data_IF_025934221533
#
_entry.id   IF_025934221533
#
_cell.length_a   1.000
_cell.length_b   1.000
_cell.length_c   1.000
_cell.angle_alpha   90.00
_cell.angle_beta   90.00
_cell.angle_gamma   90.00
#
_symmetry.space_group_name_H-M   'P 1'
#
loop_
_entity.id
_entity.type
_entity.pdbx_description
1 polymer ?
#
# COMPACT_ATOMS: atom_id res chain seq x y z
N UNK A 1 41.67 33.01 -48.39
CA UNK A 1 43.29 33.26 -48.13
C UNK A 1 43.49 33.53 -47.22
N UNK A 2 44.22 32.67 -47.13
CA UNK A 2 45.31 32.81 -45.67
C UNK A 2 45.22 33.46 -44.47
N UNK A 3 45.31 32.40 -43.23
CA UNK A 3 46.79 31.86 -42.46
C UNK A 3 47.17 32.62 -42.01
N UNK A 4 47.31 32.52 -40.51
CA UNK A 4 48.44 32.13 -39.42
C UNK A 4 47.77 31.72 -37.92
N UNK A 5 48.07 31.23 -36.93
CA UNK A 5 49.01 30.38 -36.61
C UNK A 5 49.27 30.59 -35.27
N UNK A 6 49.33 30.14 -34.18
CA UNK A 6 49.64 29.13 -32.75
C UNK A 6 49.59 30.48 -31.82
N UNK A 7 49.83 29.60 -30.44
CA UNK A 7 50.44 28.15 -30.30
C UNK A 7 49.58 28.02 -29.26
N UNK A 8 49.44 26.17 -29.03
CA UNK A 8 49.39 25.35 -27.35
C UNK A 8 50.37 25.43 -26.82
N UNK A 9 49.93 25.39 -25.61
CA UNK A 9 50.75 25.25 -24.50
C UNK A 9 50.23 24.04 -23.38
N UNK A 10 51.36 23.56 -23.56
CA UNK A 10 51.14 21.98 -22.76
C UNK A 10 51.82 22.41 -21.04
N UNK A 11 50.61 21.67 -19.94
CA UNK A 11 50.52 21.22 -18.75
C UNK A 11 50.77 20.45 -18.17
N UNK A 12 51.58 19.28 -18.51
CA UNK A 12 51.60 17.96 -17.74
C UNK A 12 52.26 18.36 -16.35
N UNK A 13 50.92 18.05 -15.41
CA UNK A 13 51.18 17.89 -13.92
C UNK A 13 51.00 16.75 -13.80
N UNK A 14 52.14 15.53 -13.18
CA UNK A 14 52.40 14.26 -12.57
C UNK A 14 51.61 14.76 -11.01
N UNK A 15 50.58 14.20 -10.87
CA UNK A 15 49.78 13.77 -9.23
C UNK A 15 50.42 12.12 -8.91
N UNK A 16 51.14 12.17 -8.35
CA UNK A 16 51.83 11.21 -7.57
C UNK A 16 50.95 10.77 -6.51
N UNK A 17 49.77 9.95 -6.19
CA UNK A 17 50.46 9.05 -4.82
C UNK A 17 49.71 10.13 -3.59
N UNK A 18 48.63 9.71 -2.98
CA UNK A 18 47.97 9.55 -1.54
C UNK A 18 47.20 8.47 -1.65
N UNK A 19 47.20 7.64 -1.38
CA UNK A 19 46.38 6.94 -0.37
C UNK A 19 46.57 6.96 1.17
N UNK A 20 45.34 7.18 1.44
CA UNK A 20 45.08 6.79 2.78
C UNK A 20 43.43 7.88 2.94
N UNK A 21 42.36 7.37 3.50
CA UNK A 21 41.09 7.94 3.81
C UNK A 21 39.61 7.33 4.09
N UNK A 22 39.62 6.05 4.09
CA UNK A 22 38.51 5.38 4.27
C UNK A 22 38.09 5.77 5.80
N UNK A 23 37.58 6.95 6.12
CA UNK A 23 36.96 7.44 7.52
C UNK A 23 36.08 6.30 7.57
N UNK A 24 36.44 5.33 8.64
CA UNK A 24 35.95 3.97 9.45
C UNK A 24 34.94 5.10 10.15
N UNK A 25 33.49 5.08 9.94
CA UNK A 25 32.59 5.34 11.38
C UNK A 25 32.89 4.34 12.69
N UNK A 26 33.63 4.93 13.38
CA UNK A 26 33.90 4.61 14.78
C UNK A 26 32.53 5.02 15.33
N UNK A 27 31.39 3.98 15.67
CA UNK A 27 30.49 3.89 16.98
C UNK A 27 31.26 3.71 18.18
N UNK A 28 32.15 4.81 18.73
CA UNK A 28 32.06 4.80 20.12
C UNK A 28 31.71 3.55 20.68
N UNK A 29 31.82 2.02 21.11
CA UNK A 29 31.08 1.26 22.22
C UNK A 29 31.13 2.12 23.79
N UNK A 30 30.09 2.30 23.94
CA UNK A 30 30.35 3.07 25.32
C UNK A 30 30.70 1.53 26.25
N UNK A 31 31.35 1.48 27.02
CA UNK A 31 31.80 0.79 27.60
C UNK A 31 33.16 -0.54 27.11
N UNK A 32 34.57 -0.26 26.30
CA UNK A 32 34.99 -1.16 26.38
C UNK A 32 36.05 -1.23 27.25
N UNK A 33 35.62 -1.61 28.08
CA UNK A 33 36.28 -2.31 29.41
C UNK A 33 37.18 -3.45 28.83
N UNK A 34 38.19 -4.17 28.85
CA UNK A 34 38.80 -5.03 28.27
C UNK A 34 38.30 -6.83 29.08
N UNK A 35 37.32 -6.80 28.97
CA UNK A 35 36.32 -8.00 29.65
C UNK A 35 36.27 -9.54 29.06
N UNK A 36 36.78 -8.50 27.15
CA UNK A 36 36.57 -9.83 26.42
C UNK A 36 37.43 -10.76 26.83
N UNK A 37 38.80 -10.58 26.96
CA UNK A 37 39.76 -11.01 27.88
C UNK A 37 39.34 -12.29 28.35
N UNK A 38 38.87 -12.40 29.70
CA UNK A 38 38.53 -13.10 30.13
C UNK A 38 37.33 -14.05 30.00
N UNK A 39 36.57 -13.44 28.79
CA UNK A 39 35.52 -14.28 28.43
C UNK A 39 35.98 -15.29 26.94
N UNK A 40 37.52 -15.15 26.70
CA UNK A 40 37.78 -16.17 25.81
C UNK A 40 37.75 -17.66 25.45
N UNK A 41 37.97 -18.27 27.46
CA UNK A 41 37.75 -19.61 27.27
C UNK A 41 36.45 -19.87 28.31
N UNK A 42 35.43 -19.16 27.52
CA UNK A 42 34.01 -19.01 28.70
C UNK A 42 33.42 -20.56 27.54
N UNK A 43 32.83 -21.65 28.79
CA UNK A 43 31.95 -22.10 27.58
C UNK A 43 30.51 -22.23 28.25
N UNK A 44 29.80 -22.04 27.13
CA UNK A 44 28.31 -22.43 27.05
C UNK A 44 27.21 -23.45 27.33
N UNK A 45 26.63 -23.73 28.17
CA UNK A 45 26.02 -25.12 28.35
C UNK A 45 24.67 -24.60 28.65
N UNK A 46 23.86 -24.99 27.64
CA UNK A 46 22.13 -24.91 27.38
C UNK A 46 21.97 -25.96 28.43
N UNK A 47 21.25 -25.78 29.31
CA UNK A 47 20.36 -26.12 30.22
C UNK A 47 19.03 -26.99 30.46
N UNK A 48 18.64 -27.75 30.35
CA UNK A 48 17.16 -28.90 30.00
C UNK A 48 15.96 -27.66 30.24
N UNK A 49 16.41 -26.60 31.16
CA UNK A 49 15.00 -25.91 31.37
C UNK A 49 15.04 -24.85 30.58
N UNK A 50 15.79 -24.29 29.64
CA UNK A 50 15.59 -23.46 28.98
C UNK A 50 16.74 -21.93 29.11
N UNK A 51 17.49 -22.29 30.45
CA UNK A 51 18.56 -21.53 30.75
C UNK A 51 19.88 -21.68 30.15
N UNK A 52 20.57 -20.87 30.26
CA UNK A 52 21.79 -21.05 29.68
C UNK A 52 23.09 -20.80 30.80
N UNK A 53 23.78 -21.72 31.12
CA UNK A 53 25.02 -21.71 32.07
C UNK A 53 26.34 -21.26 31.36
N UNK A 54 27.25 -20.68 31.92
CA UNK A 54 28.57 -19.89 31.10
C UNK A 54 29.46 -20.68 32.84
N UNK A 55 30.01 -21.23 32.39
CA UNK A 55 31.55 -21.90 33.06
C UNK A 55 32.91 -21.23 32.18
N UNK A 56 33.28 -20.50 33.41
CA UNK A 56 34.27 -20.05 32.92
C UNK A 56 35.86 -20.53 33.72
N UNK A 57 36.65 -21.01 32.74
CA UNK A 57 37.82 -21.71 33.01
C UNK A 57 38.69 -21.57 34.20
N UNK A 58 38.42 -19.78 34.62
CA UNK A 58 39.16 -19.76 36.19
C UNK A 58 38.12 -18.91 37.02
N UNK A 59 37.96 -19.09 38.21
CA UNK A 59 37.22 -18.59 39.30
C UNK A 59 37.61 -16.90 39.05
N UNK A 60 38.73 -16.36 38.79
CA UNK A 60 39.08 -14.92 39.35
C UNK A 60 38.53 -14.64 37.74
N UNK A 61 38.16 -14.69 36.52
CA UNK A 61 37.72 -14.20 35.53
C UNK A 61 36.12 -13.75 35.51
N UNK A 62 35.44 -14.98 36.19
CA UNK A 62 34.11 -15.00 36.79
C UNK A 62 33.69 -13.46 37.26
N UNK A 63 34.85 -13.05 38.56
CA UNK A 63 34.37 -12.13 39.59
C UNK A 63 34.75 -10.97 38.87
N UNK A 64 35.48 -10.51 38.10
CA UNK A 64 35.79 -9.85 37.31
C UNK A 64 34.59 -9.40 36.44
N UNK A 65 34.07 -10.34 35.63
CA UNK A 65 32.66 -10.48 34.76
C UNK A 65 31.54 -9.65 35.18
N UNK A 66 31.37 -10.23 36.69
CA UNK A 66 30.41 -10.07 37.72
C UNK A 66 30.35 -8.31 37.94
N UNK A 67 31.66 -8.21 38.62
CA UNK A 67 32.06 -6.97 38.71
C UNK A 67 31.56 -6.19 37.57
N UNK A 68 32.05 -6.22 36.52
CA UNK A 68 31.27 -5.08 35.33
C UNK A 68 30.27 -5.36 35.10
N UNK A 69 29.47 -6.19 35.72
CA UNK A 69 27.56 -5.84 34.59
C UNK A 69 26.99 -4.70 36.03
N UNK A 70 27.15 -3.99 35.27
CA UNK A 70 25.93 -2.75 36.03
C UNK A 70 24.86 -3.21 36.51
N UNK A 71 24.97 -2.99 37.94
CA UNK A 71 23.67 -4.08 38.18
C UNK A 71 22.45 -3.05 38.65
N UNK A 72 23.22 -1.89 38.38
CA UNK A 72 21.97 -0.49 38.36
C UNK A 72 20.64 -0.84 37.11
N UNK A 73 19.64 -1.56 37.24
CA UNK A 73 18.53 -1.72 36.55
C UNK A 73 17.85 0.13 36.21
N UNK A 74 17.90 0.24 35.42
CA UNK A 74 17.75 2.28 34.70
C UNK A 74 15.95 2.00 35.87
N UNK A 75 16.32 2.51 36.85
CA UNK A 75 14.70 2.82 37.76
C UNK A 75 13.94 4.09 36.63
N UNK A 76 14.60 4.53 35.76
CA UNK A 76 13.51 4.93 34.62
C UNK A 76 13.17 4.24 33.65
N UNK A 77 12.97 3.14 33.92
CA UNK A 77 11.66 2.31 32.51
C UNK A 77 10.54 2.38 33.44
N UNK A 78 10.46 1.64 34.87
CA UNK A 78 9.50 1.85 35.74
C UNK A 78 8.38 2.84 35.30
N UNK A 79 9.55 4.50 35.68
CA UNK A 79 8.16 5.03 35.47
C UNK A 79 7.85 5.89 33.99
N UNK A 80 8.88 5.43 32.97
CA UNK A 80 8.34 5.63 31.78
C UNK A 80 7.10 4.50 31.16
N UNK A 81 7.18 3.38 31.73
CA UNK A 81 5.93 2.80 31.64
C UNK A 81 4.45 2.97 32.04
N UNK A 82 4.64 3.62 33.85
CA UNK A 82 3.57 3.83 34.58
C UNK A 82 3.11 5.27 33.45
N UNK A 83 4.18 5.91 33.30
CA UNK A 83 3.62 7.31 32.29
C UNK A 83 2.86 7.26 30.99
N UNK A 84 3.69 6.28 30.56
CA UNK A 84 3.15 5.78 29.06
C UNK A 84 1.36 5.01 29.10
N UNK A 85 1.30 4.20 29.94
CA UNK A 85 0.14 3.40 30.82
C UNK A 85 -0.84 4.45 31.02
N UNK A 86 -0.28 5.68 31.49
CA UNK A 86 -1.59 6.38 31.89
C UNK A 86 -1.80 7.96 31.03
N UNK A 87 -1.41 7.83 29.88
CA UNK A 87 -1.25 8.70 28.87
C UNK A 87 -2.03 8.05 27.69
N UNK A 88 -1.61 6.36 27.43
CA UNK A 88 -2.47 5.57 26.67
C UNK A 88 -4.08 5.45 27.11
N UNK A 89 -3.95 5.33 28.65
CA UNK A 89 -5.54 4.74 29.03
C UNK A 89 -6.38 6.35 29.06
N UNK A 90 -5.83 7.61 29.38
CA UNK A 90 -6.46 9.31 29.09
C UNK A 90 -6.45 9.45 27.67
N UNK A 91 -5.64 8.83 26.78
CA UNK A 91 -6.60 8.80 25.30
C UNK A 91 -7.23 7.88 24.89
N UNK A 92 -7.52 6.96 25.42
CA UNK A 92 -8.62 5.73 25.09
C UNK A 92 -10.22 6.26 26.02
N UNK A 93 -10.14 7.18 27.20
CA UNK A 93 -10.76 7.01 27.91
C UNK A 93 -11.74 8.67 27.09
N UNK A 94 -11.00 9.09 26.75
CA UNK A 94 -11.13 10.55 26.53
C UNK A 94 -12.04 10.25 25.03
N UNK A 95 -11.99 9.18 24.18
CA UNK A 95 -12.45 8.86 23.22
C UNK A 95 -14.00 8.08 23.02
N UNK A 96 -14.08 7.99 24.33
CA UNK A 96 -15.21 7.13 24.28
C UNK A 96 -17.12 7.89 24.76
N UNK A 97 -16.80 9.04 24.32
CA UNK A 97 -18.04 9.33 24.26
C UNK A 97 -18.44 9.52 22.99
N UNK A 98 -19.70 8.39 23.19
CA UNK A 98 -20.32 8.42 22.04
C UNK A 98 -20.79 8.68 20.79
N UNK A 99 -21.13 8.10 19.71
CA UNK A 99 -21.60 8.46 18.77
C UNK A 99 -21.39 7.85 17.25
N UNK A 100 -22.11 7.01 16.47
CA UNK A 100 -22.37 6.78 14.87
C UNK A 100 -21.86 7.96 14.31
N UNK A 101 -21.72 7.84 13.22
CA UNK A 101 -21.27 8.68 11.72
C UNK A 101 -19.94 8.83 11.40
N UNK A 102 -19.33 8.32 10.54
CA UNK A 102 -18.23 8.63 9.30
C UNK A 102 -18.90 9.09 8.78
N UNK A 103 -19.27 10.59 8.46
CA UNK A 103 -19.73 11.36 7.72
C UNK A 103 -19.39 12.94 8.20
N UNK A 104 -18.67 13.24 9.31
CA UNK A 104 -18.88 14.57 9.56
C UNK A 104 -17.50 14.84 10.27
N UNK A 105 -16.47 15.52 9.58
CA UNK A 105 -15.63 16.25 10.47
C UNK A 105 -15.23 15.89 12.24
N UNK A 106 -14.96 14.69 12.70
CA UNK A 106 -13.58 14.03 13.44
C UNK A 106 -12.85 14.19 13.11
N UNK A 107 -11.96 14.95 14.07
CA UNK A 107 -10.11 14.91 13.69
C UNK A 107 -9.56 13.44 14.04
N UNK A 108 -8.58 12.97 13.38
CA UNK A 108 -8.34 11.31 13.47
C UNK A 108 -8.20 11.15 14.63
N UNK A 109 -8.35 10.02 15.26
CA UNK A 109 -7.38 9.98 16.38
C UNK A 109 -6.18 9.81 16.95
N UNK A 110 -5.62 10.66 17.98
CA UNK A 110 -4.57 10.91 18.37
C UNK A 110 -3.32 9.90 17.58
N UNK A 111 -3.54 8.27 17.92
CA UNK A 111 -2.98 7.11 17.60
C UNK A 111 -2.70 7.33 16.39
N UNK A 112 -3.74 7.95 15.22
CA UNK A 112 -3.54 7.92 14.18
C UNK A 112 -2.13 8.62 13.57
N UNK A 113 -1.75 9.54 14.58
CA UNK A 113 -0.58 10.40 14.02
C UNK A 113 0.70 9.79 14.17
N UNK A 114 0.95 8.32 14.30
CA UNK A 114 1.83 7.62 14.78
C UNK A 114 2.90 7.15 13.62
N UNK A 115 4.09 7.71 13.69
CA UNK A 115 4.86 7.74 12.76
C UNK A 115 5.35 6.78 12.27
N UNK A 116 5.39 6.09 10.87
CA UNK A 116 5.68 5.08 10.31
C UNK A 116 7.15 4.96 9.58
N UNK A 117 8.41 5.57 10.26
CA UNK A 117 9.26 5.84 10.02
C UNK A 117 10.52 4.45 9.86
N UNK A 118 10.20 3.16 10.74
CA UNK A 118 10.93 2.46 10.87
C UNK A 118 10.53 1.48 9.98
N UNK A 119 11.02 1.12 8.61
CA UNK A 119 10.72 -0.13 7.09
C UNK A 119 10.49 -1.21 7.95
N UNK A 120 11.14 -1.80 8.80
CA UNK A 120 10.79 -3.31 9.24
C UNK A 120 9.19 -3.08 9.64
N UNK A 121 8.76 -2.01 10.85
CA UNK A 121 7.35 -2.52 11.32
C UNK A 121 6.59 -1.35 10.41
N UNK A 122 6.92 -0.84 9.38
CA UNK A 122 5.64 -0.84 8.69
C UNK A 122 5.88 -1.90 7.54
N UNK A 123 6.71 -2.68 7.28
CA UNK A 123 6.61 -4.28 6.59
C UNK A 123 5.78 -4.85 7.48
N UNK A 124 5.66 -5.47 8.60
CA UNK A 124 5.34 -5.97 9.47
C UNK A 124 3.34 -5.80 9.49
N UNK A 125 3.35 -4.32 9.53
CA UNK A 125 1.63 -3.98 9.97
C UNK A 125 1.24 -4.38 8.26
N UNK A 126 2.46 -3.86 7.12
CA UNK A 126 1.28 -3.90 5.72
C UNK A 126 1.23 -5.62 5.27
N UNK A 127 2.40 -6.15 5.86
CA UNK A 127 1.80 -8.12 5.88
C UNK A 127 0.70 -8.12 7.02
N UNK A 128 0.36 -8.01 7.77
CA UNK A 128 -0.70 -7.94 8.94
C UNK A 128 -1.83 -7.97 8.34
N UNK A 129 -2.13 -6.49 7.97
CA UNK A 129 -3.07 -5.82 6.77
C UNK A 129 -3.65 -6.59 6.08
N UNK A 130 -2.56 -6.95 4.71
CA UNK A 130 -2.97 -7.71 3.74
C UNK A 130 -3.49 -9.28 4.15
N UNK A 131 -3.10 -10.12 5.46
CA UNK A 131 -3.56 -11.14 5.65
C UNK A 131 -4.68 -11.24 5.64
N UNK A 132 -5.44 -10.06 6.88
CA UNK A 132 -6.46 -9.88 7.35
C UNK A 132 -7.48 -9.26 6.22
N UNK A 133 -7.20 -8.14 5.48
CA UNK A 133 -8.35 -7.91 4.72
C UNK A 133 -7.62 -8.26 3.16
N UNK A 134 -6.96 -8.81 2.81
CA UNK A 134 -6.40 -9.13 1.20
C UNK A 134 -5.96 -8.55 0.90
N UNK A 135 -6.40 -6.95 0.83
CA UNK A 135 -6.11 -5.81 -0.14
C UNK A 135 -5.06 -5.03 -0.38
N UNK A 136 -4.21 -5.13 -1.47
CA UNK A 136 -2.69 -4.80 -1.56
C UNK A 136 -2.99 -3.32 -2.05
N UNK A 137 -2.02 -3.04 -1.10
CA UNK A 137 -1.41 -1.27 -1.62
C UNK A 137 -0.63 -1.33 -2.45
N UNK A 138 -0.35 -0.23 -3.49
CA UNK A 138 0.65 0.24 -4.55
C UNK A 138 1.94 0.49 -3.43
N UNK A 139 3.33 0.48 -4.12
CA UNK A 139 4.02 0.70 -3.52
C UNK A 139 4.40 2.29 -3.08
N UNK A 140 3.55 2.92 -4.13
CA UNK A 140 3.80 4.52 -4.21
C UNK A 140 2.70 4.56 -3.13
N UNK A 141 2.20 4.14 -3.18
CA UNK A 141 1.22 4.67 -1.86
C UNK A 141 1.80 4.46 -0.57
N UNK A 142 2.66 3.32 -0.51
CA UNK A 142 3.81 2.72 0.92
C UNK A 142 4.64 4.13 1.03
N UNK A 143 5.68 4.62 -0.16
CA UNK A 143 6.30 5.60 0.44
C UNK A 143 5.83 6.73 0.43
N UNK A 144 4.81 7.17 0.17
CA UNK A 144 4.13 8.41 0.28
C UNK A 144 3.55 8.77 1.50
N UNK A 145 3.48 7.42 2.73
CA UNK A 145 2.39 7.63 3.97
C UNK A 145 3.50 7.22 4.64
N UNK A 146 4.22 8.69 5.61
CA UNK A 146 4.60 8.62 6.75
C UNK A 146 4.05 8.10 8.19
N UNK A 147 2.82 8.76 8.25
CA UNK A 147 1.81 7.93 9.05
C UNK A 147 0.94 6.85 8.89
N UNK A 148 0.56 6.62 10.31
CA UNK A 148 -0.52 5.43 10.29
C UNK A 148 -1.44 5.84 9.39
N UNK A 149 -2.32 6.66 9.85
CA UNK A 149 -3.62 8.12 9.33
C UNK A 149 -3.49 7.91 7.71
N UNK A 150 -2.08 7.92 7.19
CA UNK A 150 -2.17 8.60 5.60
C UNK A 150 -2.14 6.68 4.87
N UNK A 151 -1.36 6.07 5.36
CA UNK A 151 -1.82 4.45 5.13
C UNK A 151 -3.00 3.60 5.19
N UNK A 152 -3.93 4.28 6.47
CA UNK A 152 -4.92 3.93 6.54
C UNK A 152 -6.24 4.80 5.32
N UNK A 153 -5.75 5.99 5.01
CA UNK A 153 -6.08 6.63 4.35
C UNK A 153 -6.75 5.76 2.44
N UNK A 154 -5.71 4.91 2.25
CA UNK A 154 -5.17 4.98 1.42
C UNK A 154 -5.83 3.53 1.12
N UNK A 155 -6.17 2.64 2.40
CA UNK A 155 -7.27 1.23 2.28
C UNK A 155 -8.85 1.70 2.43
N UNK A 156 -9.00 3.09 3.36
CA UNK A 156 -9.92 3.57 3.58
C UNK A 156 -10.65 4.30 1.68
N UNK A 157 -9.87 4.67 1.10
CA UNK A 157 -10.40 5.38 -0.48
C UNK A 157 -10.91 4.31 -1.27
N UNK A 158 -12.26 3.91 -1.47
CA UNK A 158 -12.35 3.05 -2.47
C UNK A 158 -12.20 3.15 -4.24
N UNK A 159 -11.92 2.69 -4.73
CA UNK A 159 -10.90 1.45 -6.02
C UNK A 159 -11.81 2.99 -6.90
N UNK A 160 -11.08 4.14 -7.32
CA UNK A 160 -11.81 4.52 -8.60
C UNK A 160 -12.23 3.53 -9.79
N UNK A 161 -13.88 3.99 -10.05
CA UNK A 161 -14.84 3.18 -10.83
C UNK A 161 -14.09 2.93 -12.30
N UNK A 162 -13.62 2.22 -13.42
CA UNK A 162 -13.35 2.10 -14.27
C UNK A 162 -14.00 2.63 -15.33
N UNK A 163 -15.73 3.18 -15.17
CA UNK A 163 -16.08 3.62 -15.93
C UNK A 163 -17.08 5.30 -15.86
N UNK A 164 -16.61 5.95 -15.85
CA UNK A 164 -17.49 7.51 -15.84
C UNK A 164 -18.80 7.49 -15.10
N UNK A 165 -19.27 6.63 -16.11
CA UNK A 165 -21.08 6.31 -15.57
C UNK A 165 -21.25 5.79 -13.98
N UNK A 166 -20.00 5.19 -13.48
CA UNK A 166 -20.08 4.75 -12.00
C UNK A 166 -19.30 5.74 -11.01
N UNK A 167 -19.08 6.64 -11.59
CA UNK A 167 -17.91 7.50 -10.39
C UNK A 167 -19.07 8.34 -9.87
N UNK A 168 -18.99 8.89 -8.50
CA UNK A 168 -20.13 9.51 -7.70
C UNK A 168 -20.72 10.32 -8.39
N UNK A 169 -20.13 11.30 -9.09
CA UNK A 169 -20.43 12.40 -10.02
C UNK A 169 -21.85 12.54 -10.70
N UNK A 170 -21.60 11.57 -11.89
CA UNK A 170 -22.64 11.23 -12.26
C UNK A 170 -24.00 10.33 -11.95
N UNK A 171 -23.69 9.67 -10.95
CA UNK A 171 -24.56 8.60 -10.67
C UNK A 171 -25.09 9.48 -9.16
N UNK A 172 -24.70 10.62 -8.64
CA UNK A 172 -25.06 11.46 -7.77
C UNK A 172 -26.32 12.11 -8.80
N UNK A 173 -25.85 13.13 -9.65
CA UNK A 173 -26.18 13.45 -10.87
C UNK A 173 -27.83 12.84 -11.36
N UNK A 174 -27.61 11.42 -11.60
CA UNK A 174 -28.77 10.69 -12.07
C UNK A 174 -29.68 10.92 -10.63
N UNK A 175 -29.51 11.01 -9.24
CA UNK A 175 -30.44 11.04 -8.42
C UNK A 175 -30.62 12.03 -7.78
N UNK A 176 -30.19 13.51 -7.99
CA UNK A 176 -30.01 14.74 -7.05
C UNK A 176 -31.18 15.46 -8.29
N UNK A 177 -32.21 16.58 -7.22
CA UNK A 177 -33.19 17.09 -8.12
C UNK A 177 -32.40 18.30 -8.63
N UNK A 178 -31.06 18.82 -8.26
CA UNK A 178 -30.74 20.24 -8.30
C UNK A 178 -30.49 20.18 -9.92
N UNK A 179 -30.14 19.67 -11.02
CA UNK A 179 -30.18 19.51 -12.22
C UNK A 179 -31.44 19.00 -12.83
N UNK A 180 -32.85 19.69 -13.01
CA UNK A 180 -33.63 19.08 -13.60
C UNK A 180 -33.47 18.66 -15.43
N UNK A 181 -33.01 19.80 -15.48
CA UNK A 181 -32.52 19.54 -17.33
C UNK A 181 -31.45 19.01 -18.16
N UNK A 182 -30.88 18.02 -16.80
CA UNK A 182 -29.76 16.90 -17.49
C UNK A 182 -29.55 15.34 -17.14
N UNK A 183 -30.35 14.68 -17.85
CA UNK A 183 -30.25 12.97 -17.58
C UNK A 183 -29.09 12.56 -17.95
N UNK A 184 -28.79 11.76 -17.23
CA UNK A 184 -27.21 10.76 -17.39
C UNK A 184 -27.84 9.32 -17.29
N UNK A 185 -27.47 8.62 -18.30
CA UNK A 185 -27.74 7.25 -19.00
C UNK A 185 -26.44 6.56 -18.90
N UNK A 186 -26.57 5.27 -17.93
CA UNK A 186 -25.41 4.27 -17.41
C UNK A 186 -24.09 3.40 -18.73
N UNK A 187 -25.63 3.85 -19.55
CA UNK A 187 -25.51 2.65 -21.22
C UNK A 187 -26.17 3.82 -22.31
N UNK A 188 -25.38 3.66 -23.22
CA UNK A 188 -25.92 3.90 -24.71
C UNK A 188 -27.32 3.60 -25.32
N UNK A 189 -28.10 4.98 -25.68
CA UNK A 189 -29.26 4.49 -25.60
C UNK A 189 -29.66 3.86 -26.89
N UNK A 190 -29.86 2.70 -26.91
CA UNK A 190 -30.17 2.26 -28.32
C UNK A 190 -31.77 2.88 -29.00
N UNK A 191 -31.54 2.44 -30.09
CA UNK A 191 -33.24 2.97 -30.90
C UNK A 191 -34.28 2.32 -30.12
N UNK A 192 -33.91 0.91 -29.50
CA UNK A 192 -35.41 0.46 -29.32
C UNK A 192 -35.80 1.10 -27.89
N UNK A 193 -34.47 1.89 -27.08
CA UNK A 193 -34.88 2.42 -25.64
C UNK A 193 -35.52 3.93 -25.81
N UNK A 194 -34.88 4.55 -27.02
CA UNK A 194 -35.95 5.20 -27.66
C UNK A 194 -37.46 5.64 -27.99
N UNK A 195 -38.08 4.09 -28.91
CA UNK A 195 -39.41 4.05 -29.33
C UNK A 195 -39.81 3.56 -27.73
N UNK A 196 -39.12 2.63 -26.94
CA UNK A 196 -39.68 2.45 -25.64
C UNK A 196 -40.20 4.18 -24.49
N UNK A 197 -39.07 5.32 -24.41
CA UNK A 197 -39.24 6.18 -24.18
C UNK A 197 -40.81 6.87 -24.71
N UNK A 198 -40.77 6.79 -25.91
CA UNK A 198 -42.40 7.32 -26.81
C UNK A 198 -43.07 6.36 -26.58
N UNK A 199 -42.94 4.69 -25.97
CA UNK A 199 -44.57 4.53 -25.49
C UNK A 199 -44.27 3.20 -27.15
N UNK A 200 -43.91 3.83 -28.15
CA UNK A 200 -44.06 3.12 -29.22
C UNK A 200 -43.73 1.75 -29.70
N UNK A 201 -43.26 0.86 -29.04
CA UNK A 201 -42.13 0.11 -29.24
C UNK A 201 -43.27 -1.13 -28.40
N UNK A 202 -44.21 -0.96 -27.76
CA UNK A 202 -45.29 -2.09 -27.25
C UNK A 202 -46.29 -2.01 -28.91
N UNK A 203 -46.42 -1.67 -29.62
CA UNK A 203 -47.57 -1.66 -31.20
C UNK A 203 -46.42 -2.47 -31.55
N UNK A 204 -45.34 -1.85 -31.66
CA UNK A 204 -43.66 -2.64 -32.84
C UNK A 204 -43.81 -4.27 -32.73
N UNK A 205 -43.70 -4.18 -31.16
CA UNK A 205 -43.90 -5.31 -30.38
C UNK A 205 -44.90 -6.65 -30.87
N UNK A 206 -45.97 -6.19 -30.23
CA UNK A 206 -47.07 -6.52 -31.26
C UNK A 206 -47.59 -7.24 -32.15
N UNK A 207 -46.79 -6.27 -33.06
CA UNK A 207 -47.30 -6.25 -34.95
C UNK A 207 -45.80 -7.47 -35.12
N UNK A 208 -45.07 -7.25 -34.68
CA UNK A 208 -43.81 -7.85 -34.57
C UNK A 208 -43.70 -9.51 -35.03
N UNK A 209 -44.73 -9.77 -33.66
CA UNK A 209 -45.37 -11.05 -33.28
C UNK A 209 -46.07 -12.04 -33.97
N UNK A 210 -47.71 -10.61 -34.34
CA UNK A 210 -48.52 -11.10 -35.18
C UNK A 210 -48.19 -11.54 -36.84
N UNK A 211 -47.03 -10.69 -37.39
CA UNK A 211 -46.35 -11.20 -38.46
C UNK A 211 -45.28 -12.34 -38.37
N UNK A 212 -45.04 -13.10 -36.88
CA UNK A 212 -44.21 -14.07 -36.83
C UNK A 212 -42.09 -13.95 -36.92
N UNK A 213 -42.13 -12.08 -36.93
CA UNK A 213 -41.46 -12.01 -37.08
C UNK A 213 -40.35 -11.71 -35.79
N UNK A 214 -38.73 -11.79 -35.68
CA UNK A 214 -38.25 -11.62 -34.17
C UNK A 214 -38.41 -10.15 -33.73
N UNK A 215 -39.07 -10.10 -32.36
CA UNK A 215 -38.93 -9.10 -31.84
C UNK A 215 -37.31 -8.22 -31.52
N UNK A 216 -36.01 -9.06 -31.24
CA UNK A 216 -35.37 -8.15 -30.94
C UNK A 216 -34.07 -9.52 -31.81
N UNK A 217 -32.92 -9.00 -32.20
CA UNK A 217 -32.44 -9.79 -32.72
C UNK A 217 -31.71 -10.39 -34.39
N UNK A 218 -31.16 -10.60 -35.00
CA UNK A 218 -31.29 -10.88 -36.58
C UNK A 218 -31.25 -12.73 -36.47
N UNK A 219 -31.51 -13.49 -35.35
CA UNK A 219 -31.42 -15.15 -35.30
C UNK A 219 -32.88 -15.46 -35.60
N UNK A 220 -33.52 -15.10 -36.87
CA UNK A 220 -34.58 -15.33 -37.72
C UNK A 220 -34.25 -16.89 -38.18
N UNK A 221 -34.67 -18.03 -37.97
CA UNK A 221 -33.81 -19.67 -37.98
C UNK A 221 -33.89 -19.39 -39.89
N UNK A 222 -35.01 -18.67 -40.62
CA UNK A 222 -35.08 -18.45 -42.23
C UNK A 222 -34.36 -17.72 -42.54
N UNK A 223 -33.41 -16.75 -42.21
CA UNK A 223 -33.17 -15.52 -42.83
C UNK A 223 -32.04 -15.99 -43.99
N UNK A 224 -30.99 -17.06 -42.92
CA UNK A 224 -29.80 -17.62 -44.27
C UNK A 224 -30.03 -18.65 -44.98
N UNK A 225 -30.79 -18.99 -45.21
CA UNK A 225 -31.87 -20.31 -45.80
C UNK A 225 -31.74 -20.30 -47.36
N UNK A 226 -31.90 -18.70 -47.90
CA UNK A 226 -32.31 -18.53 -49.21
C UNK A 226 -31.15 -18.11 -50.04
N UNK A 227 -30.01 -17.33 -49.19
CA UNK A 227 -28.80 -16.82 -49.76
C UNK A 227 -27.94 -17.76 -50.93
N UNK A 228 -27.97 -19.05 -50.47
CA UNK A 228 -27.23 -19.82 -51.26
C UNK A 228 -28.37 -20.30 -52.85
N UNK A 229 -29.39 -19.85 -52.83
CA UNK A 229 -30.15 -20.01 -54.44
C UNK A 229 -29.41 -19.89 -55.63
N UNK A 230 -28.39 -18.66 -55.10
CA UNK A 230 -28.46 -18.12 -56.94
C UNK A 230 -26.86 -18.25 -57.05
N UNK A 231 -26.59 -19.92 -57.12
CA UNK A 231 -24.94 -19.60 -58.11
C UNK A 231 -23.82 -19.66 -57.61
N UNK A 232 -23.12 -20.84 -56.65
CA UNK A 232 -22.05 -21.53 -57.12
C UNK A 232 -21.69 -23.00 -56.16
N UNK A 233 -21.99 -23.59 -56.67
CA UNK A 233 -21.53 -25.01 -56.30
C UNK A 233 -20.25 -25.30 -56.10
N UNK A 234 -19.17 -25.12 -55.43
CA UNK A 234 -17.88 -25.43 -54.63
C UNK A 234 -17.64 -26.82 -54.09
N UNK A 235 -17.51 -27.51 -55.58
CA UNK A 235 -16.99 -29.09 -55.34
C UNK A 235 -15.51 -28.97 -54.47
N UNK A 236 -15.50 -29.34 -53.24
CA UNK A 236 -13.94 -29.79 -52.64
C UNK A 236 -13.93 -30.98 -52.75
N UNK A 237 -13.12 -31.48 -53.82
CA UNK A 237 -12.22 -32.23 -53.42
C UNK A 237 -11.66 -33.27 -52.40
#
# INVERSE_FOLDING_TARGET
>A
MADATSPCDGGSLDFAESRQGRRAGLLARVGSAANWEATRNARLQASVDGGVTVHFATPEDERTILASIPTTLPQTATQDQETLLNEVTNAVEGNLAEGDDIGNGKLPPAWMDLSLHEPALKMALLKRTLQLTSHRLSDHALSTSPTLGDLWSHYATPTVPKKLAHTKTPAETRHQPQIPNVTVHPRRQTPIDREKSVGRWKVIEEELVQRGLPVTGTRFRGAKVEVLKRGREVRIS
#
